data_IF_842780453049
#
_entry.id   IF_842780453049
#
_cell.length_a   1.000
_cell.length_b   1.000
_cell.length_c   1.000
_cell.angle_alpha   90.00
_cell.angle_beta   90.00
_cell.angle_gamma   90.00
#
_symmetry.space_group_name_H-M   'P 1'
#
loop_
_entity.id
_entity.type
_entity.pdbx_description
1 polymer ?
#
# COMPACT_ATOMS: atom_id res chain seq x y z
N UNK A 1 24.30 63.89 -50.48
CA UNK A 1 24.75 62.74 -51.18
C UNK A 1 26.51 63.25 -49.80
N UNK A 2 26.92 62.18 -49.58
CA UNK A 2 26.82 60.47 -49.51
C UNK A 2 26.45 59.97 -48.13
N UNK A 3 25.39 58.95 -47.93
CA UNK A 3 25.51 57.45 -48.36
C UNK A 3 27.01 56.59 -47.81
N UNK A 4 26.71 56.11 -46.67
CA UNK A 4 27.67 54.78 -46.31
C UNK A 4 26.59 54.15 -45.20
N UNK A 5 25.77 52.78 -45.83
CA UNK A 5 26.12 51.69 -45.90
C UNK A 5 26.60 50.77 -45.37
N UNK A 6 25.66 50.27 -43.98
CA UNK A 6 25.66 48.90 -44.00
C UNK A 6 26.40 48.41 -42.90
N UNK A 7 26.50 47.96 -41.86
CA UNK A 7 26.39 46.50 -41.26
C UNK A 7 25.56 45.67 -40.44
N UNK A 8 24.97 44.87 -41.12
CA UNK A 8 24.31 43.31 -40.96
C UNK A 8 24.49 42.70 -39.65
N UNK A 9 23.84 43.25 -38.90
CA UNK A 9 24.21 42.16 -37.36
C UNK A 9 23.11 41.30 -36.77
N UNK A 10 22.28 40.34 -38.10
CA UNK A 10 20.95 39.56 -37.19
C UNK A 10 21.83 38.44 -36.18
N UNK A 11 21.48 38.47 -35.33
CA UNK A 11 21.89 37.88 -34.28
C UNK A 11 20.34 36.64 -34.46
N UNK A 12 21.24 35.37 -35.50
CA UNK A 12 20.11 34.24 -34.69
C UNK A 12 20.38 33.53 -34.36
N UNK A 13 19.38 33.91 -32.86
CA UNK A 13 19.05 33.04 -31.76
C UNK A 13 18.76 32.00 -31.69
N UNK A 14 19.12 30.63 -32.75
CA UNK A 14 18.49 29.62 -32.74
C UNK A 14 18.38 28.70 -30.75
N UNK A 15 16.80 29.34 -30.73
CA UNK A 15 16.25 28.73 -29.72
C UNK A 15 16.24 27.36 -30.17
N UNK A 16 16.98 25.56 -29.24
CA UNK A 16 16.58 24.57 -30.23
C UNK A 16 15.68 24.26 -28.61
N UNK A 17 14.73 24.25 -28.63
CA UNK A 17 13.76 23.51 -28.08
C UNK A 17 13.96 22.19 -28.54
N UNK A 18 14.86 21.30 -27.69
CA UNK A 18 14.74 19.91 -27.49
C UNK A 18 13.36 19.43 -26.40
N UNK A 19 12.63 19.53 -27.47
CA UNK A 19 11.77 18.41 -27.14
C UNK A 19 12.07 17.36 -26.76
N UNK A 20 12.28 16.54 -25.88
CA UNK A 20 12.71 15.76 -24.88
C UNK A 20 10.58 15.14 -25.09
N UNK A 21 10.23 13.83 -25.86
CA UNK A 21 8.67 13.00 -25.49
C UNK A 21 9.43 12.75 -24.07
N UNK A 22 8.90 13.65 -23.07
CA UNK A 22 8.71 13.94 -21.61
C UNK A 22 7.36 13.33 -22.14
N UNK A 23 6.92 11.38 -22.05
CA UNK A 23 5.84 10.57 -22.04
C UNK A 23 5.79 11.47 -20.68
N UNK A 24 4.68 12.86 -20.91
CA UNK A 24 3.77 12.68 -19.20
C UNK A 24 2.83 11.82 -19.41
N UNK A 25 3.14 10.75 -19.06
CA UNK A 25 1.89 9.56 -18.50
C UNK A 25 0.93 10.17 -17.61
N UNK A 26 0.09 10.87 -18.17
CA UNK A 26 -0.85 11.55 -17.45
C UNK A 26 -1.49 10.28 -15.82
N UNK A 27 -0.17 10.14 -14.82
CA UNK A 27 -0.57 9.12 -14.24
C UNK A 27 -1.85 10.10 -13.27
N UNK A 28 -2.87 9.50 -13.55
CA UNK A 28 -3.66 9.51 -11.72
C UNK A 28 -2.73 9.84 -10.86
N UNK A 29 -3.45 11.19 -10.15
CA UNK A 29 -2.14 11.43 -8.64
C UNK A 29 -2.58 9.73 -7.91
N UNK A 30 -1.56 9.13 -7.58
CA UNK A 30 -1.44 7.99 -6.67
C UNK A 30 -2.53 8.31 -5.41
N UNK A 31 -3.77 7.40 -5.45
CA UNK A 31 -4.36 7.44 -4.21
C UNK A 31 -4.56 6.45 -3.30
N UNK A 32 -4.53 7.07 -1.69
CA UNK A 32 -4.07 6.41 -0.43
C UNK A 32 -5.31 6.52 0.26
N UNK A 33 -5.67 5.22 1.14
CA UNK A 33 -6.68 5.29 1.92
C UNK A 33 -6.43 4.27 3.05
N UNK A 34 -6.32 5.44 4.35
CA UNK A 34 -6.15 4.57 5.46
C UNK A 34 -6.94 4.03 6.07
N UNK A 35 -7.39 3.07 6.90
CA UNK A 35 -8.62 2.69 8.19
C UNK A 35 -7.43 1.67 9.04
N UNK A 36 -8.25 1.65 10.17
CA UNK A 36 -8.46 0.56 11.11
C UNK A 36 -9.56 -0.67 10.70
N UNK A 37 -8.19 -2.04 10.36
CA UNK A 37 -9.18 -3.07 9.43
C UNK A 37 -8.12 -4.15 10.91
N UNK A 38 -9.60 -4.84 11.50
CA UNK A 38 -8.79 -5.74 12.37
C UNK A 38 -8.52 -5.31 13.54
N UNK A 39 -6.98 -4.81 14.09
CA UNK A 39 -6.60 -4.57 14.92
C UNK A 39 -5.41 -3.76 14.68
N UNK A 40 -5.26 -3.63 12.99
CA UNK A 40 -4.00 -2.99 12.42
C UNK A 40 -4.45 -1.95 11.54
N UNK A 41 -3.89 -0.52 12.07
CA UNK A 41 -4.10 0.75 11.79
C UNK A 41 -3.11 0.51 10.20
N UNK A 42 -3.52 0.60 8.75
CA UNK A 42 -3.39 -0.05 7.60
C UNK A 42 -3.62 1.36 6.71
N UNK A 43 -2.43 1.37 5.72
CA UNK A 43 -2.97 2.35 4.48
C UNK A 43 -2.72 1.35 3.29
N UNK A 44 -3.88 1.67 2.06
CA UNK A 44 -3.91 0.80 1.11
C UNK A 44 -3.16 1.82 0.28
N UNK A 45 -2.68 1.66 -0.98
CA UNK A 45 -1.97 2.70 -2.06
C UNK A 45 -1.95 2.43 -3.11
N UNK A 46 -2.48 2.66 -4.25
CA UNK A 46 -2.27 2.86 -5.79
C UNK A 46 -1.18 3.80 -5.96
N UNK A 47 -0.05 4.09 -6.23
CA UNK A 47 0.90 4.46 -6.34
C UNK A 47 1.33 4.75 -7.87
N UNK A 48 1.15 4.09 -8.69
CA UNK A 48 0.89 4.41 -9.87
C UNK A 48 -0.20 5.21 -10.38
N UNK A 49 -1.32 5.06 -9.93
CA UNK A 49 -2.50 5.74 -10.63
C UNK A 49 -3.32 4.57 -11.67
N UNK A 50 -3.53 3.84 -11.76
CA UNK A 50 -4.32 2.60 -12.15
C UNK A 50 -5.41 2.18 -11.88
N UNK A 51 -5.63 2.63 -10.60
CA UNK A 51 -6.91 2.25 -9.68
C UNK A 51 -6.62 0.50 -8.97
N UNK A 52 -5.56 0.12 -9.24
CA UNK A 52 -5.10 -1.17 -8.78
C UNK A 52 -4.33 -0.65 -7.41
N UNK A 53 -4.57 -1.44 -6.32
CA UNK A 53 -3.78 -1.29 -5.23
C UNK A 53 -2.63 -1.85 -5.41
N UNK A 54 -1.23 -1.25 -4.97
CA UNK A 54 0.21 -1.60 -5.17
C UNK A 54 0.57 -2.09 -4.22
N UNK A 55 0.59 -0.99 -3.24
CA UNK A 55 0.96 -1.68 -1.26
C UNK A 55 -0.14 -1.63 -0.67
N UNK A 56 0.24 -2.66 0.37
CA UNK A 56 -0.69 -2.23 1.82
C UNK A 56 0.88 -2.29 2.84
N UNK A 57 0.75 -0.96 4.05
CA UNK A 57 1.26 -1.00 5.31
C UNK A 57 1.06 -0.61 5.80
N UNK A 58 1.75 -1.03 7.19
CA UNK A 58 1.47 -0.36 8.73
C UNK A 58 1.28 1.25 8.66
N UNK A 59 0.54 2.33 9.28
CA UNK A 59 0.61 2.82 9.13
C UNK A 59 1.43 3.98 10.20
N UNK A 60 1.96 3.44 11.00
CA UNK A 60 2.33 3.56 12.38
C UNK A 60 4.05 3.36 11.79
N UNK A 61 4.58 2.30 11.44
CA UNK A 61 5.47 2.00 10.97
C UNK A 61 6.38 1.75 9.44
N UNK A 62 5.17 2.16 8.46
CA UNK A 62 5.58 2.35 7.50
C UNK A 62 6.41 1.05 6.63
N UNK A 63 6.09 -0.06 7.03
CA UNK A 63 6.74 -0.78 6.20
C UNK A 63 5.40 -1.52 5.52
N UNK A 64 5.52 -2.46 4.72
CA UNK A 64 4.88 -2.49 3.70
C UNK A 64 5.06 -4.41 4.02
N UNK A 65 3.70 -4.39 4.26
CA UNK A 65 3.31 -6.06 4.88
C UNK A 65 2.39 -6.84 3.71
N UNK A 66 2.16 -5.95 2.80
CA UNK A 66 1.32 -6.94 1.33
C UNK A 66 1.53 -6.16 -0.11
N UNK A 67 1.59 -6.80 -0.79
CA UNK A 67 2.41 -5.49 -2.01
C UNK A 67 1.72 -6.53 -3.76
N UNK A 68 1.75 -5.85 -4.69
CA UNK A 68 0.94 -6.41 -6.11
C UNK A 68 2.07 -7.08 -6.46
N UNK A 69 1.91 -8.44 -6.91
CA UNK A 69 3.58 -9.61 -7.11
C UNK A 69 4.24 -8.85 -8.28
N UNK A 70 3.48 -8.24 -9.29
CA UNK A 70 4.19 -7.60 -9.87
C UNK A 70 4.90 -6.47 -9.95
N UNK A 71 5.13 -5.94 -8.87
CA UNK A 71 5.66 -4.48 -8.37
C UNK A 71 6.41 -4.84 -7.02
N UNK A 72 6.98 -5.95 -6.84
CA UNK A 72 7.69 -6.10 -5.38
C UNK A 72 8.85 -4.92 -5.50
N UNK A 73 9.46 -5.09 -6.65
CA UNK A 73 11.04 -4.56 -6.81
C UNK A 73 10.77 -2.64 -6.75
N UNK A 74 9.74 -2.24 -7.31
CA UNK A 74 8.92 -1.04 -6.97
C UNK A 74 8.41 -0.42 -5.82
N UNK A 75 7.56 -1.64 -5.42
CA UNK A 75 7.61 -1.13 -3.72
C UNK A 75 8.35 -1.12 -2.82
N UNK A 76 9.55 -1.88 -2.94
CA UNK A 76 10.75 -2.12 -2.63
C UNK A 76 11.53 -0.43 -2.21
N UNK A 77 11.84 0.29 -2.90
CA UNK A 77 12.24 1.33 -4.00
C UNK A 77 11.87 2.63 -2.80
N UNK A 78 10.31 2.37 -2.69
CA UNK A 78 9.51 3.71 -2.02
C UNK A 78 9.70 3.26 -0.37
N UNK A 79 9.44 2.35 0.14
CA UNK A 79 9.01 1.84 1.38
C UNK A 79 9.62 0.60 1.51
N UNK A 80 10.05 0.08 3.13
CA UNK A 80 10.39 -1.34 3.28
C UNK A 80 9.46 -2.12 3.79
N UNK A 81 10.12 -3.45 3.37
CA UNK A 81 9.32 -4.32 3.27
C UNK A 81 9.34 -5.11 5.35
N UNK A 82 8.40 -5.07 5.47
CA UNK A 82 8.30 -5.61 6.94
C UNK A 82 8.75 -6.81 6.44
N UNK A 83 9.16 -7.91 7.89
CA UNK A 83 9.83 -9.13 7.66
C UNK A 83 9.20 -10.23 7.26
N UNK A 84 7.59 -10.42 7.27
CA UNK A 84 6.45 -10.92 6.85
C UNK A 84 5.89 -10.72 5.61
N UNK A 85 6.06 -9.72 4.93
CA UNK A 85 5.97 -9.44 3.42
C UNK A 85 5.13 -10.34 3.07
N UNK A 86 3.99 -9.98 2.15
CA UNK A 86 3.46 -11.57 0.92
C UNK A 86 3.34 -10.53 -0.25
N UNK A 87 2.59 -11.39 -1.22
CA UNK A 87 2.43 -10.30 -1.82
C UNK A 87 0.48 -10.88 -2.23
N UNK A 88 0.31 -10.06 -2.44
CA UNK A 88 -1.15 -10.18 -2.80
C UNK A 88 -1.91 -11.19 -3.24
N UNK A 89 -2.95 -11.95 -2.96
CA UNK A 89 -3.66 -13.47 -3.71
C UNK A 89 -4.64 -12.53 -4.58
N UNK A 90 -5.24 -12.90 -5.88
CA UNK A 90 -6.45 -12.45 -6.12
C UNK A 90 -7.41 -11.94 -5.56
N UNK A 91 -8.40 -12.75 -4.41
CA UNK A 91 -9.15 -11.79 -3.84
C UNK A 91 -9.25 -11.29 -2.92
N UNK A 92 -7.96 -11.08 -2.14
CA UNK A 92 -7.22 -9.91 -1.63
C UNK A 92 -7.18 -9.15 -2.33
N UNK A 93 -6.57 -8.94 -3.80
CA UNK A 93 -6.45 -7.61 -4.60
C UNK A 93 -7.39 -7.30 -5.00
N UNK A 94 -8.58 -8.40 -5.49
CA UNK A 94 -9.69 -7.84 -6.04
C UNK A 94 -11.00 -7.06 -4.83
N UNK A 95 -10.68 -7.39 -3.30
CA UNK A 95 -10.92 -6.67 -2.24
C UNK A 95 -10.54 -5.41 -1.91
N UNK A 96 -8.98 -5.43 -1.96
CA UNK A 96 -8.41 -4.12 -1.79
C UNK A 96 -8.36 -2.73 -2.50
N UNK A 97 -8.40 -3.69 -4.23
CA UNK A 97 -8.58 -2.41 -5.16
C UNK A 97 -10.20 -1.61 -4.63
N UNK A 98 -11.19 -2.10 -4.38
CA UNK A 98 -12.40 -1.55 -3.66
C UNK A 98 -12.36 -0.62 -3.11
N UNK A 99 -11.42 -1.22 -2.01
CA UNK A 99 -11.07 -0.13 -0.95
C UNK A 99 -10.75 1.25 -0.88
N UNK A 100 -9.91 1.64 -2.36
CA UNK A 100 -9.70 2.80 -3.20
C UNK A 100 -10.86 4.07 -3.63
N UNK A 101 -12.16 3.16 -3.33
CA UNK A 101 -13.24 3.79 -3.96
C UNK A 101 -14.45 4.03 -2.70
N UNK A 102 -14.16 4.03 -1.50
CA UNK A 102 -14.57 3.96 -0.28
C UNK A 102 -15.83 4.83 -0.24
N UNK A 103 -15.22 5.73 -0.64
CA UNK A 103 -15.96 7.38 -0.51
C UNK A 103 -17.67 7.24 -1.41
N UNK A 104 -17.61 6.38 -2.14
CA UNK A 104 -18.73 6.12 -3.07
C UNK A 104 -19.54 4.83 -2.33
N UNK A 105 -19.16 4.30 -1.48
CA UNK A 105 -19.50 2.87 -0.76
C UNK A 105 -21.10 2.90 0.07
N UNK A 106 -21.77 1.94 0.13
CA UNK A 106 -22.90 1.36 0.82
C UNK A 106 -22.31 1.19 1.89
N UNK A 107 -22.60 1.06 3.24
CA UNK A 107 -22.39 0.43 4.59
C UNK A 107 -22.37 -1.49 3.84
N UNK A 108 -23.37 -2.04 3.77
CA UNK A 108 -23.36 -2.71 3.33
C UNK A 108 -21.95 -3.51 1.89
N UNK A 109 -21.53 -2.56 1.59
CA UNK A 109 -20.73 -3.66 0.68
C UNK A 109 -19.32 -2.94 1.70
N UNK A 110 -19.22 -1.77 2.68
CA UNK A 110 -18.16 -1.68 3.82
C UNK A 110 -18.32 -3.25 4.54
N UNK A 111 -19.40 -3.34 4.97
CA UNK A 111 -19.39 -4.95 5.75
C UNK A 111 -18.70 -6.05 4.97
N UNK A 112 -18.97 -5.90 3.87
CA UNK A 112 -18.94 -7.41 2.72
C UNK A 112 -17.29 -6.84 2.17
N UNK A 113 -16.69 -6.15 2.29
CA UNK A 113 -15.02 -6.12 2.57
C UNK A 113 -14.45 -6.79 3.77
N UNK A 114 -14.90 -5.73 4.92
CA UNK A 114 -14.38 -5.95 6.01
C UNK A 114 -14.38 -7.35 6.56
N UNK A 115 -15.71 -8.64 6.12
CA UNK A 115 -15.86 -9.73 5.86
C UNK A 115 -14.53 -10.43 5.10
N UNK A 116 -14.36 -10.00 3.82
CA UNK A 116 -13.49 -10.50 2.77
C UNK A 116 -12.11 -10.21 3.68
N UNK A 117 -11.62 -9.58 4.28
CA UNK A 117 -10.68 -9.35 4.73
C UNK A 117 -10.12 -9.50 6.10
N UNK A 118 -11.27 -10.35 7.26
CA UNK A 118 -11.71 -10.79 7.46
C UNK A 118 -10.99 -12.37 7.42
N UNK A 119 -11.63 -13.35 6.37
CA UNK A 119 -11.45 -14.32 5.82
C UNK A 119 -10.14 -14.57 5.28
N UNK A 120 -9.73 -13.71 4.42
CA UNK A 120 -8.19 -13.70 3.60
C UNK A 120 -7.14 -13.74 4.96
N UNK A 121 -7.48 -13.16 5.90
CA UNK A 121 -6.65 -13.41 7.35
C UNK A 121 -5.94 -14.23 7.83
N UNK A 122 -7.33 -14.79 8.23
CA UNK A 122 -7.64 -16.17 9.15
C UNK A 122 -7.12 -17.21 8.10
N UNK A 123 -7.18 -17.33 6.63
CA UNK A 123 -6.51 -17.80 5.47
C UNK A 123 -4.97 -17.68 5.55
N UNK A 124 -4.16 -16.88 5.82
CA UNK A 124 -3.37 -16.02 6.03
C UNK A 124 -2.51 -16.64 6.93
N UNK A 125 -3.30 -16.67 8.44
CA UNK A 125 -2.58 -16.82 9.58
C UNK A 125 -1.58 -17.55 9.83
N UNK A 126 -1.96 -18.98 9.61
CA UNK A 126 -0.79 -19.99 9.92
C UNK A 126 0.45 -19.44 9.39
N UNK A 127 0.55 -19.11 7.90
CA UNK A 127 1.78 -18.68 7.93
C UNK A 127 2.20 -17.22 7.93
N UNK A 128 1.55 -16.18 8.71
CA UNK A 128 2.13 -15.21 9.62
C UNK A 128 2.53 -15.92 10.81
N UNK A 129 1.95 -16.28 11.35
CA UNK A 129 2.76 -16.81 12.47
C UNK A 129 3.82 -18.03 12.39
N UNK A 130 3.91 -19.11 11.45
CA UNK A 130 5.09 -19.66 11.25
C UNK A 130 6.37 -18.46 11.05
N UNK A 131 6.27 -17.67 10.52
CA UNK A 131 7.29 -16.18 10.02
C UNK A 131 7.36 -15.91 11.18
N UNK A 132 6.54 -15.26 11.78
CA UNK A 132 7.00 -14.45 13.06
C UNK A 132 7.88 -15.51 14.78
N UNK A 133 6.93 -16.60 14.15
CA UNK A 133 7.85 -17.60 15.23
C UNK A 133 9.46 -18.36 15.13
N UNK A 134 9.69 -17.66 13.84
CA UNK A 134 11.04 -17.70 14.05
C UNK A 134 11.74 -16.80 13.99
N UNK A 135 11.87 -15.55 14.81
CA UNK A 135 11.94 -14.40 15.16
C UNK A 135 11.78 -14.62 16.78
N UNK A 136 10.69 -14.97 17.52
CA UNK A 136 10.34 -15.22 18.95
C UNK A 136 11.56 -16.13 19.06
N UNK A 137 11.80 -17.54 18.39
CA UNK A 137 12.99 -18.49 19.14
C UNK A 137 14.26 -17.78 18.85
N UNK A 138 14.89 -16.39 18.12
CA UNK A 138 15.92 -15.40 18.08
C UNK A 138 16.44 -15.06 19.13
N UNK A 139 14.91 -14.13 19.16
CA UNK A 139 15.18 -13.11 20.91
C UNK A 139 15.37 -13.61 22.23
N UNK A 140 15.80 -14.72 22.89
CA UNK A 140 15.66 -15.35 23.57
C UNK A 140 16.71 -15.16 24.65
N UNK A 141 16.18 -13.95 25.54
CA UNK A 141 16.60 -13.33 26.67
C UNK A 141 15.33 -12.77 27.02
N UNK A 142 14.16 -12.90 27.48
CA UNK A 142 13.17 -12.46 27.98
C UNK A 142 12.05 -12.98 28.99
N UNK A 143 12.55 -14.52 29.12
CA UNK A 143 11.37 -15.41 29.50
C UNK A 143 10.32 -14.32 30.69
N UNK A 144 8.92 -14.12 30.41
CA UNK A 144 7.70 -14.51 31.52
C UNK A 144 6.51 -14.78 30.95
N UNK A 145 5.70 -15.61 31.51
CA UNK A 145 5.09 -16.36 31.20
C UNK A 145 3.72 -15.92 30.54
N UNK A 146 2.76 -16.41 29.92
CA UNK A 146 1.33 -16.19 29.20
C UNK A 146 0.69 -16.35 30.24
N UNK A 147 -0.40 -14.84 30.52
CA UNK A 147 -1.43 -15.51 31.29
C UNK A 147 -2.42 -16.14 30.29
N UNK A 148 -3.03 -17.16 30.39
CA UNK A 148 -4.23 -17.60 29.52
C UNK A 148 -5.37 -17.57 29.90
N UNK A 149 -5.81 -16.15 28.97
CA UNK A 149 -7.24 -15.59 29.09
C UNK A 149 -8.28 -16.96 29.12
N UNK A 150 -8.39 -17.15 30.16
CA UNK A 150 -9.77 -18.26 31.02
C UNK A 150 -10.70 -17.16 30.24
N UNK A 151 -11.68 -17.92 29.38
CA UNK A 151 -13.08 -16.92 29.31
C UNK A 151 -13.69 -18.00 30.04
N UNK A 152 -13.74 -17.62 31.40
CA UNK A 152 -15.26 -17.89 32.31
C UNK A 152 -16.14 -17.64 31.85
N UNK A 153 -17.01 -19.29 31.46
CA UNK A 153 -18.62 -18.66 31.20
C UNK A 153 -19.14 -18.60 32.32
N UNK A 154 -19.10 -17.32 32.58
CA UNK A 154 -20.40 -16.90 34.13
C UNK A 154 -21.70 -16.74 33.53
N UNK A 155 -22.10 -17.82 33.40
CA UNK A 155 -23.93 -17.70 33.70
C UNK A 155 -25.00 -17.26 33.16
N UNK A 156 -25.45 -17.50 32.19
CA UNK A 156 -26.86 -17.11 31.74
C UNK A 156 -27.78 -18.09 32.79
N UNK A 157 -27.85 -17.83 33.84
CA UNK A 157 -29.35 -18.35 34.70
C UNK A 157 -30.09 -17.52 34.30
N UNK A 158 -31.34 -18.09 33.14
CA UNK A 158 -32.54 -17.80 33.84
C UNK A 158 -33.22 -16.62 33.95
N UNK A 159 -34.36 -16.12 32.74
CA UNK A 159 -35.18 -15.50 32.59
C UNK A 159 -36.37 -16.04 31.68
#
# INVERSE_FOLDING_TARGET
MPKILGICTIILVLVGCSTDPMIKSESVPGRIVCDSYLVLDMCVRDFVGDGVVDMIYFSDTNEVFMYRDDMKQQVGQVMPFHRCAVPLSDRMQQTTDRILKREDMSLTEEVGIAKNLIASYVAAKPQIDACNARFEEGDGASQEPKQEFFMEESGWEEG
#
